data_IF_291242351603
#
_entry.id   IF_291242351603
#
_cell.length_a   1.000
_cell.length_b   1.000
_cell.length_c   1.000
_cell.angle_alpha   90.00
_cell.angle_beta   90.00
_cell.angle_gamma   90.00
#
_symmetry.space_group_name_H-M   'P 1'
#
loop_
_entity.id
_entity.type
_entity.pdbx_description
1 polymer ?
#
# COMPACT_ATOMS: atom_id res chain seq x y z
N UNK A 1 1.17 -6.07 -49.84
CA UNK A 1 1.78 -5.04 -48.60
C UNK A 1 1.43 -5.18 -47.58
N UNK A 2 1.62 -6.06 -46.21
CA UNK A 2 0.89 -5.91 -45.11
C UNK A 2 1.36 -5.42 -44.23
N UNK A 3 1.16 -3.98 -43.55
CA UNK A 3 1.12 -3.00 -42.52
C UNK A 3 1.39 -4.15 -41.39
N UNK A 4 2.41 -4.02 -40.66
CA UNK A 4 2.66 -4.50 -39.28
C UNK A 4 1.70 -3.71 -38.33
N UNK A 5 0.39 -3.81 -38.21
CA UNK A 5 -0.09 -3.29 -36.99
C UNK A 5 0.53 -3.60 -35.88
N UNK A 6 1.39 -2.59 -35.37
CA UNK A 6 1.93 -2.55 -34.10
C UNK A 6 0.92 -2.54 -33.16
N UNK A 7 0.89 -3.54 -31.93
CA UNK A 7 -0.42 -2.48 -31.45
C UNK A 7 0.18 -1.53 -30.62
N UNK A 8 -0.38 -0.72 -29.71
CA UNK A 8 -0.22 0.54 -29.22
C UNK A 8 0.65 0.16 -28.37
N UNK A 9 2.28 0.77 -28.22
CA UNK A 9 2.84 1.02 -27.26
C UNK A 9 2.35 1.21 -25.84
N UNK A 10 2.08 0.11 -25.17
CA UNK A 10 1.53 0.34 -23.81
C UNK A 10 2.48 0.89 -22.87
N UNK A 11 3.00 2.18 -23.20
CA UNK A 11 3.73 2.47 -22.19
C UNK A 11 3.18 2.54 -20.65
N UNK A 12 3.65 1.77 -20.32
CA UNK A 12 3.31 1.39 -18.02
C UNK A 12 3.40 2.83 -17.79
N UNK A 13 2.46 3.75 -17.23
CA UNK A 13 2.63 5.01 -16.59
C UNK A 13 2.87 4.85 -14.89
N UNK A 14 3.20 5.49 -13.95
CA UNK A 14 3.70 4.85 -13.13
C UNK A 14 2.23 4.91 -12.37
N UNK A 15 1.39 5.64 -12.59
CA UNK A 15 0.08 5.70 -12.36
C UNK A 15 -0.53 4.21 -12.08
N UNK A 16 -0.36 3.88 -13.91
CA UNK A 16 -1.16 2.82 -13.82
C UNK A 16 -0.64 1.77 -13.08
N UNK A 17 0.57 1.66 -13.01
CA UNK A 17 1.61 0.81 -12.14
C UNK A 17 0.90 0.41 -10.35
N UNK A 18 0.96 2.01 -10.33
CA UNK A 18 0.45 1.74 -8.80
C UNK A 18 -0.85 1.33 -8.23
N UNK A 19 -2.05 1.89 -9.08
CA UNK A 19 -3.25 1.54 -9.31
C UNK A 19 -3.31 0.20 -9.11
N UNK A 20 -3.16 -1.00 -10.12
CA UNK A 20 -2.94 -1.89 -10.68
C UNK A 20 -2.36 -2.68 -9.64
N UNK A 21 -0.94 -2.58 -9.10
CA UNK A 21 -0.06 -3.18 -8.44
C UNK A 21 -0.97 -3.34 -6.45
N UNK A 22 -1.82 -1.88 -6.06
CA UNK A 22 -2.22 -1.73 -5.09
C UNK A 22 -3.48 -3.36 -5.30
N UNK A 23 -4.49 -3.60 -6.30
CA UNK A 23 -5.24 -4.39 -6.20
C UNK A 23 -4.70 -5.71 -6.19
N UNK A 24 -3.66 -6.13 -7.03
CA UNK A 24 -3.08 -7.49 -6.85
C UNK A 24 -2.32 -7.80 -5.81
N UNK A 25 -1.14 -6.71 -5.37
CA UNK A 25 -0.38 -7.25 -3.73
C UNK A 25 -2.10 -7.41 -3.07
N UNK A 26 -2.73 -6.65 -2.59
CA UNK A 26 -3.88 -7.03 -1.67
C UNK A 26 -4.17 -8.73 -1.79
N UNK A 27 -4.41 -9.07 -3.34
CA UNK A 27 -5.05 -10.45 -3.36
C UNK A 27 -4.04 -11.13 -3.50
N UNK A 28 -2.63 -11.07 -3.63
CA UNK A 28 -1.44 -12.08 -3.19
C UNK A 28 -0.97 -12.09 -2.13
N UNK A 29 -1.77 -11.14 -0.74
CA UNK A 29 -1.58 -11.33 0.85
C UNK A 29 -2.70 -12.35 0.79
N UNK A 30 -3.29 -12.81 0.15
CA UNK A 30 -4.67 -13.94 0.67
C UNK A 30 -3.95 -15.35 0.89
N UNK A 31 -3.90 -16.25 1.54
CA UNK A 31 -4.04 -17.63 2.07
C UNK A 31 -4.04 -17.83 0.48
N UNK A 32 -2.77 -18.67 -0.01
CA UNK A 32 -3.00 -20.02 -1.26
C UNK A 32 -3.15 -18.97 -2.46
N UNK A 33 -2.83 -17.49 -2.44
CA UNK A 33 -2.48 -16.75 -3.54
C UNK A 33 -1.27 -17.01 -4.66
N UNK A 34 -1.54 -16.98 -5.23
CA UNK A 34 -0.23 -16.51 -6.51
C UNK A 34 -0.72 -15.96 -7.79
N UNK A 35 0.12 -15.36 -8.53
CA UNK A 35 0.23 -14.94 -9.74
C UNK A 35 1.04 -16.21 -10.62
N UNK A 36 -0.10 -16.56 -11.66
CA UNK A 36 0.64 -17.10 -13.24
C UNK A 36 1.07 -16.40 -14.42
N UNK A 37 2.03 -16.24 -14.91
CA UNK A 37 2.28 -15.39 -16.09
C UNK A 37 2.97 -16.61 -17.07
N UNK A 38 1.99 -16.57 -18.26
CA UNK A 38 2.43 -17.23 -19.33
C UNK A 38 3.58 -17.12 -20.57
N UNK A 39 4.44 -17.24 -20.86
CA UNK A 39 5.45 -16.50 -21.65
C UNK A 39 4.42 -16.78 -23.24
N UNK A 40 3.70 -17.06 -23.55
CA UNK A 40 2.74 -16.64 -24.37
C UNK A 40 1.33 -15.69 -24.27
N UNK A 41 1.85 -15.67 -23.43
CA UNK A 41 0.03 -14.54 -23.13
C UNK A 41 0.64 -13.65 -22.84
N UNK A 42 -0.39 -12.38 -22.98
CA UNK A 42 -0.31 -11.25 -22.86
C UNK A 42 -0.63 -10.75 -21.06
N UNK A 43 -1.31 -11.33 -20.62
CA UNK A 43 -1.88 -11.34 -19.61
C UNK A 43 -1.54 -12.42 -18.38
N UNK A 44 -1.65 -11.81 -17.03
CA UNK A 44 -1.06 -12.31 -15.72
C UNK A 44 -2.44 -12.59 -14.93
N UNK A 45 -2.34 -13.53 -14.32
CA UNK A 45 -3.90 -13.93 -13.76
C UNK A 45 -3.45 -14.27 -11.86
N UNK A 46 -4.14 -13.75 -11.37
CA UNK A 46 -3.99 -14.26 -9.82
C UNK A 46 -4.66 -15.35 -9.84
N UNK A 47 -4.87 -16.23 -8.74
CA UNK A 47 -5.14 -17.33 -8.54
C UNK A 47 -5.25 -17.67 -6.97
N UNK A 48 -6.10 -18.18 -6.42
CA UNK A 48 -6.35 -18.48 -5.25
C UNK A 48 -6.76 -19.67 -5.11
N UNK A 49 -5.56 -20.20 -4.43
CA UNK A 49 -6.42 -21.71 -4.01
C UNK A 49 -7.13 -22.06 -2.82
N UNK A 50 -8.27 -22.79 -3.08
CA UNK A 50 -9.54 -22.80 -1.51
C UNK A 50 -8.62 -24.13 -0.56
N UNK A 51 -8.94 -24.58 0.21
CA UNK A 51 -8.86 -25.25 1.41
C UNK A 51 -9.23 -26.96 0.85
N UNK A 52 -10.18 -26.73 -0.33
CA UNK A 52 -10.95 -27.67 -1.04
C UNK A 52 -10.19 -28.17 -2.59
N UNK A 53 -9.18 -27.68 -2.66
CA UNK A 53 -8.01 -27.49 -3.70
C UNK A 53 -8.60 -26.57 -5.07
N UNK A 54 -9.78 -26.06 -4.85
CA UNK A 54 -10.40 -25.54 -5.56
C UNK A 54 -9.51 -24.03 -6.34
N UNK A 55 -8.92 -23.91 -7.16
CA UNK A 55 -8.12 -22.81 -8.05
C UNK A 55 -9.35 -22.07 -8.31
N UNK A 56 -9.45 -20.73 -7.81
CA UNK A 56 -10.77 -19.69 -8.16
C UNK A 56 -9.54 -18.24 -8.63
N UNK A 57 -9.89 -17.72 -9.88
CA UNK A 57 -9.47 -16.85 -10.35
C UNK A 57 -9.75 -15.44 -9.88
N UNK A 58 -8.65 -14.57 -9.06
CA UNK A 58 -9.23 -13.54 -8.38
C UNK A 58 -9.11 -12.24 -9.25
N UNK A 59 -8.23 -11.96 -9.63
CA UNK A 59 -8.04 -11.01 -10.49
C UNK A 59 -6.85 -11.76 -11.97
N UNK A 60 -6.99 -10.38 -13.25
CA UNK A 60 -6.39 -11.05 -14.26
C UNK A 60 -5.76 -8.95 -14.67
N UNK A 61 -4.43 -8.96 -14.94
CA UNK A 61 -3.71 -7.84 -15.32
C UNK A 61 -2.93 -8.30 -16.80
N UNK A 62 -2.43 -6.88 -16.92
CA UNK A 62 -1.26 -6.89 -17.70
C UNK A 62 0.20 -7.86 -18.10
N UNK A 63 0.60 -7.84 -18.82
CA UNK A 63 1.84 -8.96 -18.49
C UNK A 63 3.39 -7.86 -17.93
N UNK A 64 2.90 -6.70 -18.86
CA UNK A 64 4.14 -5.37 -18.43
C UNK A 64 3.75 -4.79 -16.91
N UNK A 65 2.75 -5.02 -16.55
CA UNK A 65 2.31 -4.83 -14.78
C UNK A 65 2.84 -5.44 -14.40
N UNK A 66 2.59 -7.28 -14.24
CA UNK A 66 3.59 -8.04 -13.83
C UNK A 66 4.78 -8.43 -13.72
N UNK A 67 5.40 -7.71 -14.87
CA UNK A 67 7.34 -7.93 -15.10
C UNK A 67 7.98 -6.27 -14.21
N UNK A 68 6.84 -5.35 -14.43
CA UNK A 68 7.25 -4.05 -13.27
C UNK A 68 7.12 -4.44 -12.32
N UNK A 69 6.53 -5.35 -11.88
CA UNK A 69 5.96 -6.00 -10.23
C UNK A 69 7.01 -6.70 -9.82
N UNK A 70 7.91 -7.57 -10.96
CA UNK A 70 8.57 -8.43 -10.62
C UNK A 70 10.41 -7.76 -10.56
N UNK A 71 10.61 -6.76 -11.58
CA UNK A 71 11.70 -5.83 -11.46
C UNK A 71 11.61 -4.91 -10.45
N UNK A 72 11.06 -4.33 -10.01
CA UNK A 72 11.01 -3.74 -8.36
C UNK A 72 10.68 -4.70 -7.24
N UNK A 73 10.87 -5.72 -7.42
CA UNK A 73 10.88 -6.88 -6.47
C UNK A 73 9.77 -7.23 -5.31
N UNK A 74 8.50 -6.79 -5.71
CA UNK A 74 7.37 -6.74 -5.11
C UNK A 74 7.10 -8.52 -5.48
N UNK A 75 7.03 -8.87 -6.08
CA UNK A 75 7.18 -10.43 -6.75
C UNK A 75 7.62 -11.00 -7.05
N UNK A 76 7.69 -12.77 -6.31
CA UNK A 76 9.23 -13.39 -6.96
C UNK A 76 8.83 -14.58 -7.42
N UNK A 77 9.65 -15.46 -8.35
CA UNK A 77 9.49 -16.17 -9.08
C UNK A 77 10.53 -17.42 -8.43
N UNK A 78 10.63 -18.45 -8.22
CA UNK A 78 11.57 -19.40 -7.60
C UNK A 78 11.83 -20.56 -9.25
N UNK A 79 11.31 -20.86 -9.88
CA UNK A 79 11.51 -21.60 -10.39
C UNK A 79 10.56 -20.94 -12.39
N UNK A 80 11.30 -20.06 -12.87
CA UNK A 80 11.02 -19.62 -14.24
C UNK A 80 10.34 -20.77 -15.25
N UNK A 81 9.26 -20.64 -16.13
CA UNK A 81 9.04 -22.11 -16.55
C UNK A 81 8.07 -21.49 -18.05
N UNK A 82 7.58 -22.11 -18.57
CA UNK A 82 6.61 -22.03 -19.74
C UNK A 82 5.12 -21.44 -19.32
N UNK A 83 5.05 -21.92 -17.44
CA UNK A 83 4.33 -20.75 -17.06
C UNK A 83 4.98 -20.42 -15.77
N UNK A 84 4.87 -18.99 -15.21
CA UNK A 84 5.72 -18.86 -14.55
C UNK A 84 5.04 -18.59 -13.24
N UNK A 85 5.47 -18.64 -11.90
CA UNK A 85 4.49 -18.23 -11.00
C UNK A 85 4.77 -17.68 -9.67
N UNK A 86 4.59 -16.85 -9.69
CA UNK A 86 4.80 -15.44 -8.54
C UNK A 86 4.09 -15.38 -7.64
N UNK A 87 4.77 -15.18 -6.55
CA UNK A 87 4.44 -15.33 -4.85
C UNK A 87 5.02 -13.30 -4.30
N UNK A 88 4.04 -12.98 -3.41
CA UNK A 88 4.42 -11.80 -3.20
C UNK A 88 5.67 -11.96 -1.84
N UNK A 89 6.67 -10.76 -2.38
CA UNK A 89 7.95 -10.59 -1.10
C UNK A 89 7.60 -10.20 0.00
N UNK A 90 8.50 -9.82 0.76
CA UNK A 90 8.24 -8.44 2.06
C UNK A 90 8.68 -7.22 1.31
N UNK A 91 9.05 -7.24 0.25
CA UNK A 91 8.86 -5.90 -0.41
C UNK A 91 7.76 -5.64 -0.78
N UNK A 92 7.01 -6.31 -1.97
CA UNK A 92 5.80 -6.55 -1.70
C UNK A 92 4.59 -5.68 -0.79
N UNK A 93 4.95 -6.74 0.32
CA UNK A 93 3.99 -6.73 1.40
C UNK A 93 3.88 -5.21 1.92
N UNK A 94 5.62 -4.82 2.15
CA UNK A 94 5.68 -3.20 2.47
C UNK A 94 5.24 -2.46 1.89
N UNK A 95 5.41 -2.33 0.43
CA UNK A 95 5.04 -1.39 -0.96
C UNK A 95 3.36 -1.46 -0.53
N UNK A 96 2.80 -2.73 -0.48
CA UNK A 96 1.41 -2.43 0.02
C UNK A 96 1.41 -1.48 0.82
N UNK A 97 1.74 -1.83 2.33
CA UNK A 97 1.55 -1.10 3.31
C UNK A 97 1.65 0.49 2.89
N UNK A 98 2.81 1.25 2.44
CA UNK A 98 3.18 2.30 2.02
C UNK A 98 2.00 3.29 1.03
N UNK A 99 1.63 2.12 -0.04
CA UNK A 99 0.51 2.49 -0.58
C UNK A 99 -0.91 2.90 -0.02
N UNK A 100 -1.54 2.09 1.12
CA UNK A 100 -2.34 2.75 1.90
C UNK A 100 -1.97 3.36 2.77
N UNK A 101 -0.94 3.57 3.14
CA UNK A 101 -0.85 4.42 4.02
C UNK A 101 -0.60 6.35 3.59
N UNK A 102 -0.17 5.91 1.96
CA UNK A 102 -0.58 7.17 1.07
C UNK A 102 -1.90 7.47 0.99
N UNK A 103 -2.59 6.42 1.09
CA UNK A 103 -3.92 6.87 0.62
C UNK A 103 -4.75 7.36 2.07
N UNK A 104 -4.34 7.16 3.06
CA UNK A 104 -5.29 6.99 3.96
C UNK A 104 -4.70 8.76 4.66
N UNK A 105 -3.58 8.62 4.13
CA UNK A 105 -2.85 10.21 4.42
C UNK A 105 -4.05 11.56 3.58
N UNK A 106 -3.72 11.10 2.49
CA UNK A 106 -4.23 11.64 1.20
C UNK A 106 -5.60 12.40 1.36
N UNK A 107 -6.26 11.24 2.34
CA UNK A 107 -7.93 11.49 2.76
C UNK A 107 -7.83 12.55 4.08
N UNK A 108 -6.62 12.14 4.76
CA UNK A 108 -7.04 12.85 5.59
C UNK A 108 -6.69 14.49 5.33
N UNK A 109 -5.58 14.52 4.61
CA UNK A 109 -5.56 16.12 4.21
C UNK A 109 -6.63 16.48 3.25
N UNK A 110 -7.48 15.75 2.68
CA UNK A 110 -8.86 15.87 1.99
C UNK A 110 -9.88 16.76 3.16
N UNK A 111 -9.99 16.00 3.95
CA UNK A 111 -10.65 16.28 5.61
C UNK A 111 -10.27 17.48 5.74
N UNK A 112 -8.96 17.49 6.23
CA UNK A 112 -8.52 18.67 6.98
C UNK A 112 -8.82 19.78 6.11
N UNK A 113 -8.19 19.86 4.58
CA UNK A 113 -8.77 21.54 4.26
C UNK A 113 -10.38 21.32 3.93
N UNK A 114 -11.11 20.73 3.78
CA UNK A 114 -12.60 21.06 4.65
C UNK A 114 -12.76 21.28 5.74
N UNK A 115 -11.94 20.98 6.57
CA UNK A 115 -12.54 21.71 8.20
C UNK A 115 -10.60 23.26 8.33
N UNK A 116 -10.10 22.81 7.92
CA UNK A 116 -8.92 23.88 8.19
C UNK A 116 -9.14 25.25 7.08
N UNK A 117 -10.47 25.42 6.20
CA UNK A 117 -11.39 26.49 6.30
C UNK A 117 -11.58 27.37 7.04
N UNK A 118 -11.60 26.53 8.63
CA UNK A 118 -11.73 27.72 9.54
C UNK A 118 -10.67 27.71 10.69
N UNK A 119 -9.92 27.31 10.65
CA UNK A 119 -8.40 27.66 11.64
C UNK A 119 -6.90 27.90 11.31
N UNK A 120 -6.22 28.42 11.08
CA UNK A 120 -5.07 29.18 10.62
C UNK A 120 -4.11 28.73 12.35
N UNK A 121 -3.67 27.43 12.38
CA UNK A 121 -2.27 27.65 13.02
C UNK A 121 -1.90 25.99 13.34
N UNK A 122 -1.49 25.31 12.78
CA UNK A 122 -0.75 23.95 13.04
C UNK A 122 0.33 24.67 12.67
N UNK A 123 1.67 24.40 13.58
CA UNK A 123 2.87 24.93 13.62
C UNK A 123 3.84 23.73 13.29
N UNK A 124 4.53 23.70 12.65
CA UNK A 124 5.36 22.34 12.20
C UNK A 124 6.30 21.80 13.07
N UNK A 125 6.46 22.19 14.04
CA UNK A 125 6.78 21.26 15.15
C UNK A 125 6.21 21.03 16.27
N UNK A 126 4.66 21.01 15.78
CA UNK A 126 3.16 20.56 17.28
C UNK A 126 2.87 19.20 16.70
N UNK A 127 2.17 18.22 17.33
CA UNK A 127 1.84 17.42 17.71
C UNK A 127 0.49 17.29 17.63
N UNK A 128 -0.39 16.45 16.81
CA UNK A 128 -1.17 16.38 16.38
C UNK A 128 -2.29 16.10 18.09
N UNK A 129 -1.85 15.77 18.58
CA UNK A 129 -2.40 16.31 20.41
C UNK A 129 -2.11 17.72 20.87
N UNK A 130 -1.21 18.30 20.69
CA UNK A 130 -1.07 19.21 21.11
C UNK A 130 -1.89 20.01 21.02
N UNK A 131 -2.39 20.06 19.20
CA UNK A 131 -3.29 21.30 18.52
C UNK A 131 -4.35 20.84 19.15
N UNK A 132 -5.20 19.43 19.02
CA UNK A 132 -6.38 19.25 19.72
C UNK A 132 -6.44 19.56 21.03
N UNK A 133 -5.63 19.45 21.95
CA UNK A 133 -5.40 20.29 23.07
C UNK A 133 -6.19 21.66 23.85
N UNK A 134 -5.82 22.68 22.45
CA UNK A 134 -6.34 23.88 22.64
C UNK A 134 -7.39 24.52 21.97
N UNK A 135 -8.20 23.13 21.06
CA UNK A 135 -9.70 23.03 20.90
C UNK A 135 -10.16 23.10 22.40
N UNK A 136 -11.17 23.54 22.11
CA UNK A 136 -13.19 23.90 22.78
C UNK A 136 -13.51 22.95 22.09
N UNK A 137 -14.46 22.20 23.22
CA UNK A 137 -15.82 21.85 22.57
C UNK A 137 -17.01 22.27 22.43
N UNK A 138 -18.36 21.74 21.74
CA UNK A 138 -19.68 22.56 21.67
C UNK A 138 -19.81 22.96 23.16
N UNK A 139 -19.06 22.45 24.22
CA UNK A 139 -19.73 23.24 25.83
C UNK A 139 -18.54 23.86 26.00
N UNK A 140 -17.47 24.58 25.41
CA UNK A 140 -16.33 25.53 25.90
C UNK A 140 -15.51 24.80 27.02
N UNK A 141 -15.80 23.46 26.92
CA UNK A 141 -14.65 22.56 27.89
C UNK A 141 -13.53 22.10 27.28
N UNK A 142 -12.24 21.85 27.34
CA UNK A 142 -11.06 21.51 26.70
C UNK A 142 -11.36 20.41 26.07
N UNK A 143 -11.24 20.28 24.62
CA UNK A 143 -11.60 18.86 23.73
C UNK A 143 -11.03 17.41 24.42
N UNK A 144 -9.41 17.87 25.02
CA UNK A 144 -8.90 16.77 25.17
C UNK A 144 -7.97 17.19 27.33
N UNK A 145 -8.46 16.55 27.79
CA UNK A 145 -7.90 16.43 29.02
C UNK A 145 -5.91 16.52 28.69
N UNK A 146 -5.86 17.32 29.53
CA UNK A 146 -4.43 17.40 29.78
C UNK A 146 -3.56 16.13 30.20
N UNK A 147 -4.38 14.66 30.97
CA UNK A 147 -3.86 13.92 30.93
C UNK A 147 -4.03 12.58 29.90
N UNK A 148 -4.86 13.01 29.09
CA UNK A 148 -4.98 12.50 27.78
C UNK A 148 -4.23 12.76 26.76
N UNK A 149 -3.70 14.08 26.59
CA UNK A 149 -2.42 14.36 25.87
C UNK A 149 -1.28 13.51 26.27
N UNK A 150 -0.86 13.49 27.82
CA UNK A 150 0.44 13.41 28.21
C UNK A 150 0.09 11.34 28.31
N UNK A 151 -0.81 10.84 27.84
CA UNK A 151 -0.70 9.30 27.75
C UNK A 151 -0.51 8.92 26.36
N UNK A 152 -1.35 9.73 25.54
CA UNK A 152 -1.34 9.91 23.69
C UNK A 152 0.32 9.98 23.44
N UNK A 153 1.00 11.17 23.97
CA UNK A 153 2.17 11.52 23.67
C UNK A 153 3.26 10.41 23.97
N UNK A 154 3.39 9.96 24.86
CA UNK A 154 3.77 8.76 25.41
C UNK A 154 3.70 7.38 24.94
N UNK A 155 2.64 7.48 24.62
CA UNK A 155 2.14 6.13 23.39
C UNK A 155 2.87 6.37 22.59
N UNK A 156 2.93 7.27 21.50
CA UNK A 156 3.43 7.70 20.23
C UNK A 156 4.98 7.62 20.32
N UNK A 157 5.92 7.92 21.70
CA UNK A 157 7.54 8.18 21.79
C UNK A 157 7.63 6.24 21.99
N UNK A 158 6.67 5.68 22.85
CA UNK A 158 7.17 4.31 23.00
C UNK A 158 7.00 3.51 21.58
N UNK A 159 6.41 3.64 20.76
CA UNK A 159 5.90 3.55 19.62
C UNK A 159 6.95 3.56 18.33
N UNK A 160 7.36 4.63 18.08
CA UNK A 160 8.39 5.47 17.85
C UNK A 160 9.79 4.91 17.64
N UNK A 161 10.20 4.50 19.77
CA UNK A 161 11.17 3.51 20.03
C UNK A 161 11.19 1.91 19.44
N UNK A 162 9.83 1.48 19.94
CA UNK A 162 10.21 0.13 18.87
C UNK A 162 9.95 0.16 17.92
N UNK A 163 9.61 0.95 16.93
CA UNK A 163 10.06 1.02 15.10
C UNK A 163 11.40 1.01 15.37
N UNK A 164 12.60 2.17 16.12
CA UNK A 164 14.04 2.42 15.89
C UNK A 164 14.48 1.44 16.26
N UNK A 165 13.85 0.43 17.24
CA UNK A 165 14.83 -0.82 17.56
C UNK A 165 14.47 -2.58 16.54
N UNK A 166 13.71 -2.35 15.60
CA UNK A 166 13.55 -3.27 15.47
C UNK A 166 14.68 -3.21 13.58
N UNK A 167 15.14 -2.41 13.49
CA UNK A 167 16.16 -1.94 12.18
C UNK A 167 17.46 -2.03 12.53
N UNK A 168 17.74 -2.24 13.70
CA UNK A 168 19.57 -2.35 14.28
C UNK A 168 19.81 -3.52 14.69
N UNK A 169 20.11 -4.59 13.45
CA UNK A 169 21.30 -5.91 13.26
C UNK A 169 21.10 -6.77 14.69
N UNK A 170 21.02 -8.27 14.01
CA UNK A 170 21.12 -9.20 13.97
C UNK A 170 22.74 -9.52 13.12
N UNK A 171 24.09 -9.77 13.94
CA UNK A 171 24.95 -10.35 13.34
C UNK A 171 24.91 -12.17 14.11
#
# INVERSE_FOLDING_TARGET
>A
MIRPTHPPERNLSDERLQGEALRLLRRLCERGALMAVAMSMEKAVVVRETEAGTQTRTAVTDRDVAEAMALKGWISCDAPGPVSRYYITGAGRAALGAMLAHLESSAMVETDAAEARRDPALAPSETPLAALSRRRDKEGGQFLAPELVRVGERLREDFELAQMGAGGAVP
#
